data_IF_365992002617
#
_entry.id   IF_365992002617
#
_cell.length_a   1.000
_cell.length_b   1.000
_cell.length_c   1.000
_cell.angle_alpha   90.00
_cell.angle_beta   90.00
_cell.angle_gamma   90.00
#
_symmetry.space_group_name_H-M   'P 1'
#
loop_
_entity.id
_entity.type
_entity.pdbx_description
1 polymer ?
#
# COMPACT_ATOMS: atom_id res chain seq x y z
N UNK A 1 -39.57 -6.93 17.68
CA UNK A 1 -38.36 -6.31 17.03
C UNK A 1 -38.57 -6.70 15.93
N UNK A 2 -38.88 -5.70 14.55
CA UNK A 2 -39.12 -5.55 13.13
C UNK A 2 -37.51 -5.43 12.10
N UNK A 3 -37.27 -5.89 12.40
CA UNK A 3 -35.84 -6.15 11.32
C UNK A 3 -36.14 -5.23 10.08
N UNK A 4 -35.84 -4.09 10.13
CA UNK A 4 -35.68 -3.00 9.20
C UNK A 4 -34.87 -3.75 7.86
N UNK A 5 -35.16 -5.00 7.40
CA UNK A 5 -33.95 -4.87 5.71
C UNK A 5 -34.01 -3.73 5.06
N UNK A 6 -33.03 -3.44 4.93
CA UNK A 6 -32.77 -2.10 3.91
C UNK A 6 -32.67 -2.24 3.00
N UNK A 7 -34.30 -2.16 1.97
CA UNK A 7 -34.19 -2.45 0.43
C UNK A 7 -32.89 -1.50 0.13
N UNK A 8 -31.92 -2.46 -0.60
CA UNK A 8 -31.29 -2.20 -1.46
C UNK A 8 -32.09 -1.57 -3.04
N UNK A 9 -31.41 -0.38 -3.35
CA UNK A 9 -32.52 0.03 -3.78
C UNK A 9 -32.06 -0.39 -5.59
N UNK A 10 -33.46 -0.90 -6.28
CA UNK A 10 -32.98 -1.89 -7.74
C UNK A 10 -32.53 -1.04 -9.11
N UNK A 11 -31.51 0.62 -8.69
CA UNK A 11 -30.58 1.28 -9.64
C UNK A 11 -29.30 1.20 -9.14
N UNK A 12 -28.52 0.07 -8.53
CA UNK A 12 -27.79 0.03 -8.73
C UNK A 12 -26.63 -0.38 -9.65
N UNK A 13 -26.65 0.72 -10.98
CA UNK A 13 -25.20 0.46 -11.85
C UNK A 13 -24.42 0.45 -11.40
N UNK A 14 -23.61 -0.36 -11.26
CA UNK A 14 -22.48 -1.05 -10.90
C UNK A 14 -21.82 -0.35 -11.51
N UNK A 15 -21.67 1.01 -12.86
CA UNK A 15 -21.28 1.46 -13.52
C UNK A 15 -21.74 2.84 -13.71
N UNK A 16 -21.84 3.65 -12.61
CA UNK A 16 -22.19 4.92 -12.87
C UNK A 16 -21.09 5.97 -12.98
N UNK A 17 -21.03 6.99 -13.58
CA UNK A 17 -19.98 8.38 -13.74
C UNK A 17 -19.69 8.54 -12.44
N UNK A 18 -20.94 8.69 -11.81
CA UNK A 18 -21.05 9.44 -10.32
C UNK A 18 -19.94 8.20 -9.57
N UNK A 19 -20.29 6.72 -9.80
CA UNK A 19 -19.39 5.87 -8.52
C UNK A 19 -17.67 5.82 -8.73
N UNK A 20 -17.88 6.28 -10.47
CA UNK A 20 -16.26 6.26 -10.45
C UNK A 20 -15.51 7.53 -10.02
N UNK A 21 -15.99 8.72 -10.18
CA UNK A 21 -15.71 10.19 -9.71
C UNK A 21 -15.66 10.13 -8.04
N UNK A 22 -16.68 9.76 -7.57
CA UNK A 22 -16.35 9.32 -6.34
C UNK A 22 -15.24 8.06 -5.68
N UNK A 23 -15.11 7.19 -6.49
CA UNK A 23 -13.99 6.16 -6.14
C UNK A 23 -12.55 7.33 -6.51
N UNK A 24 -12.43 8.05 -7.69
CA UNK A 24 -11.15 8.83 -8.17
C UNK A 24 -10.73 10.00 -6.64
N UNK A 25 -11.89 10.78 -6.68
CA UNK A 25 -12.17 11.83 -5.34
C UNK A 25 -11.54 10.61 -4.07
N UNK A 26 -12.03 9.58 -3.36
CA UNK A 26 -11.41 9.08 -2.36
C UNK A 26 -10.00 8.58 -2.64
N UNK A 27 -9.74 8.35 -3.77
CA UNK A 27 -8.46 7.21 -4.12
C UNK A 27 -7.48 8.90 -3.53
N UNK A 28 -7.60 9.80 -4.13
CA UNK A 28 -7.34 11.21 -4.35
C UNK A 28 -7.08 11.74 -2.97
N UNK A 29 -7.61 11.32 -2.00
CA UNK A 29 -7.78 11.94 -0.45
C UNK A 29 -6.86 10.86 0.18
N UNK A 30 -6.70 9.09 -0.08
CA UNK A 30 -6.04 8.61 0.14
C UNK A 30 -4.98 8.86 0.34
N UNK A 31 -4.28 9.15 -1.11
CA UNK A 31 -2.73 9.84 -1.59
C UNK A 31 -2.81 10.69 -0.53
N UNK A 32 -3.42 11.92 -0.22
CA UNK A 32 -2.86 12.93 -0.12
C UNK A 32 -2.55 12.63 1.52
N UNK A 33 -3.29 11.67 2.16
CA UNK A 33 -2.90 11.42 3.89
C UNK A 33 -1.71 10.09 3.64
N UNK A 34 -1.36 9.34 2.91
CA UNK A 34 -0.18 8.46 2.76
C UNK A 34 0.51 9.87 2.83
N UNK A 35 0.85 10.97 2.18
CA UNK A 35 1.55 12.08 1.80
C UNK A 35 2.00 12.66 3.38
N UNK A 36 1.06 12.43 4.18
CA UNK A 36 1.45 12.84 5.57
C UNK A 36 2.37 11.63 6.68
N UNK A 37 2.88 10.83 5.65
CA UNK A 37 2.76 9.20 6.40
C UNK A 37 4.25 9.58 6.45
N UNK A 38 5.18 9.45 7.88
CA UNK A 38 6.24 9.25 7.98
C UNK A 38 7.31 7.99 7.10
N UNK A 39 6.93 7.25 7.57
CA UNK A 39 6.86 5.52 6.90
C UNK A 39 6.92 6.18 5.27
N UNK A 40 5.95 6.01 4.67
CA UNK A 40 5.45 6.50 3.68
C UNK A 40 6.35 7.09 2.99
N UNK A 41 6.90 8.12 3.36
CA UNK A 41 7.42 9.46 2.65
C UNK A 41 9.12 8.81 2.48
N UNK A 42 9.39 7.88 3.95
CA UNK A 42 11.00 7.46 3.97
C UNK A 42 10.90 6.34 2.59
N UNK A 43 9.77 5.23 2.23
CA UNK A 43 9.74 4.72 1.18
C UNK A 43 9.90 5.13 -0.49
N UNK A 44 8.99 6.32 -0.15
CA UNK A 44 9.53 7.42 -1.67
C UNK A 44 11.14 7.81 -1.76
N UNK A 45 11.78 7.91 -0.58
CA UNK A 45 13.48 8.31 -0.52
C UNK A 45 14.01 7.37 -1.59
N UNK A 46 13.47 5.58 -1.55
CA UNK A 46 14.26 5.08 -2.31
C UNK A 46 14.06 5.25 -3.91
N UNK A 47 12.95 5.93 -4.31
CA UNK A 47 12.74 6.03 -5.95
C UNK A 47 14.27 6.64 -6.42
N UNK A 48 14.87 7.94 -6.50
CA UNK A 48 15.90 8.15 -6.54
C UNK A 48 17.16 7.16 -6.56
N UNK A 49 17.24 6.39 -5.46
CA UNK A 49 17.85 5.25 -5.41
C UNK A 49 17.76 4.23 -6.43
N UNK A 50 16.90 3.95 -6.84
CA UNK A 50 16.20 2.79 -7.75
C UNK A 50 16.34 3.27 -9.04
N UNK A 51 16.49 4.36 -9.60
CA UNK A 51 16.04 4.73 -10.55
C UNK A 51 18.13 5.11 -10.82
N UNK A 52 18.96 5.48 -10.08
CA UNK A 52 20.36 5.28 -10.34
C UNK A 52 20.78 4.24 -10.34
N UNK A 53 20.31 3.24 -9.88
CA UNK A 53 20.63 1.98 -9.80
C UNK A 53 19.93 1.63 -11.45
N UNK A 54 19.09 1.70 -11.82
CA UNK A 54 18.57 1.23 -13.22
C UNK A 54 19.35 1.95 -14.23
N UNK A 55 19.89 3.13 -13.77
CA UNK A 55 20.66 3.78 -14.86
C UNK A 55 22.04 3.55 -15.58
N UNK A 56 22.57 3.35 -14.47
CA UNK A 56 24.22 2.99 -14.28
C UNK A 56 24.25 1.59 -14.47
N UNK A 57 23.06 0.77 -14.21
CA UNK A 57 23.23 -1.10 -14.69
C UNK A 57 22.78 -1.19 -16.29
N UNK A 58 21.78 -0.43 -16.56
CA UNK A 58 21.29 -0.26 -18.22
C UNK A 58 20.36 -1.80 -18.27
N UNK A 59 19.88 -1.58 -17.85
CA UNK A 59 18.98 -3.23 -17.53
C UNK A 59 17.79 -3.74 -18.64
N UNK A 60 17.88 -4.56 -18.68
CA UNK A 60 17.06 -5.06 -19.97
C UNK A 60 15.75 -4.48 -19.37
N UNK A 61 14.39 -4.23 -20.34
CA UNK A 61 13.46 -3.70 -19.97
C UNK A 61 12.48 -4.95 -18.89
N UNK A 62 12.58 -5.80 -19.24
CA UNK A 62 12.04 -7.19 -18.15
C UNK A 62 12.72 -7.33 -16.71
N UNK A 63 13.79 -6.60 -17.18
CA UNK A 63 14.09 -6.66 -15.15
C UNK A 63 13.91 -5.18 -14.56
N UNK A 64 13.16 -4.18 -14.98
CA UNK A 64 13.24 -2.84 -14.86
C UNK A 64 11.93 -3.30 -15.06
N UNK A 65 10.71 -3.67 -15.36
CA UNK A 65 9.64 -4.50 -14.73
C UNK A 65 9.10 -4.88 -13.42
N UNK A 66 10.52 -6.04 -13.26
CA UNK A 66 10.50 -6.68 -12.09
C UNK A 66 10.63 -5.59 -10.71
N UNK A 67 11.90 -4.79 -11.16
CA UNK A 67 12.44 -3.78 -9.98
C UNK A 67 11.08 -2.64 -9.13
N UNK A 68 10.47 -2.41 -10.52
CA UNK A 68 9.03 -1.86 -10.60
C UNK A 68 8.14 -1.93 -9.40
N UNK A 69 8.16 -3.65 -10.59
CA UNK A 69 6.95 -4.43 -9.45
C UNK A 69 7.25 -4.91 -8.00
N UNK A 70 8.32 -5.16 -7.93
CA UNK A 70 9.09 -5.23 -6.05
C UNK A 70 8.43 -4.11 -5.61
N UNK A 71 8.76 -2.80 -6.00
CA UNK A 71 8.92 -1.48 -5.22
C UNK A 71 7.32 -0.91 -5.03
N UNK A 72 6.25 -1.24 -5.92
CA UNK A 72 5.05 -1.03 -6.07
C UNK A 72 4.39 -1.95 -4.93
N UNK A 73 4.78 -3.24 -4.61
CA UNK A 73 4.61 -4.15 -3.46
C UNK A 73 4.78 -3.56 -2.36
N UNK A 74 6.33 -2.89 -1.99
CA UNK A 74 6.31 -2.20 -0.96
C UNK A 74 5.39 -1.39 -0.71
N UNK A 75 5.41 -0.18 -1.14
CA UNK A 75 4.19 0.87 -1.16
C UNK A 75 2.63 0.44 -0.68
N UNK A 76 2.62 -1.07 -1.41
CA UNK A 76 0.90 -1.27 -1.14
C UNK A 76 1.08 -2.12 0.11
N UNK A 77 2.02 -2.61 0.92
CA UNK A 77 2.37 -2.73 2.15
C UNK A 77 2.11 -1.95 2.86
N UNK A 78 2.87 -1.02 2.52
CA UNK A 78 2.82 0.11 3.73
C UNK A 78 1.16 0.73 3.34
N UNK A 79 0.72 1.01 2.56
CA UNK A 79 -0.64 1.96 2.38
C UNK A 79 -1.83 0.65 3.38
N UNK A 80 -1.27 -0.48 3.47
CA UNK A 80 -2.17 -1.24 3.97
C UNK A 80 -1.93 -1.10 5.25
N UNK A 81 -0.89 -1.40 5.44
CA UNK A 81 -0.63 -1.67 7.11
C UNK A 81 -0.78 0.11 7.77
N UNK A 82 -1.07 0.99 7.13
CA UNK A 82 -1.25 2.69 7.66
C UNK A 82 -3.01 2.37 7.77
N UNK A 83 -3.37 1.85 7.12
CA UNK A 83 -4.62 1.64 6.81
C UNK A 83 -5.44 0.97 8.37
N UNK A 84 -4.81 -0.91 8.37
CA UNK A 84 -4.95 -1.20 9.78
C UNK A 84 -4.32 -0.66 10.87
N UNK A 85 -3.46 0.08 10.60
CA UNK A 85 -3.33 1.03 12.24
C UNK A 85 -4.02 1.89 12.52
N UNK A 86 -4.72 2.91 11.37
CA UNK A 86 -5.74 3.63 11.64
C UNK A 86 -7.09 3.11 11.92
N UNK A 87 -7.59 2.11 11.80
CA UNK A 87 -8.54 1.30 12.06
C UNK A 87 -8.48 0.63 13.60
N UNK A 88 -7.17 -0.12 14.10
CA UNK A 88 -6.72 -0.15 14.90
C UNK A 88 -6.85 0.92 16.21
N UNK A 89 -6.45 2.09 15.90
CA UNK A 89 -5.86 3.23 17.01
C UNK A 89 -7.38 4.24 16.85
N UNK A 90 -8.23 3.74 16.50
CA UNK A 90 -9.68 4.35 16.10
C UNK A 90 -10.43 3.59 17.23
N UNK A 91 -10.39 2.10 17.41
CA UNK A 91 -10.99 1.24 18.59
C UNK A 91 -10.48 2.10 19.84
N UNK A 92 -9.42 1.97 20.09
CA UNK A 92 -9.02 2.18 21.53
C UNK A 92 -7.17 2.73 21.35
N UNK A 93 -7.03 3.47 22.20
CA UNK A 93 -5.38 3.77 22.58
C UNK A 93 -4.98 3.38 23.46
N UNK A 94 -5.51 2.32 23.67
CA UNK A 94 -5.41 1.38 25.38
C UNK A 94 -4.18 0.13 24.57
N UNK A 95 -3.55 -0.66 25.11
CA UNK A 95 -2.85 -1.73 25.24
C UNK A 95 -3.53 -2.87 25.31
N UNK A 96 -3.66 -3.99 23.74
CA UNK A 96 -4.92 -4.80 23.81
C UNK A 96 -4.23 -5.96 23.19
N UNK A 97 -3.73 -7.05 23.63
CA UNK A 97 -2.82 -7.59 22.76
C UNK A 97 -3.39 -8.07 21.36
N UNK A 98 -4.42 -8.35 21.08
CA UNK A 98 -4.63 -8.61 19.31
C UNK A 98 -4.92 -7.63 18.81
N UNK A 99 -4.80 -6.15 19.22
CA UNK A 99 -4.80 -4.75 18.50
C UNK A 99 -2.67 -4.53 18.14
N UNK A 100 -2.47 -5.34 19.39
CA UNK A 100 -0.46 -4.95 19.08
C UNK A 100 -0.76 -6.34 17.88
N UNK A 101 -1.11 -7.94 18.17
CA UNK A 101 -0.92 -8.54 17.39
C UNK A 101 -1.41 -8.19 15.61
N UNK A 102 -2.31 -7.50 15.74
CA UNK A 102 -3.00 -6.83 14.56
C UNK A 102 -1.70 -5.94 13.64
N UNK A 103 -1.35 -5.10 14.52
CA UNK A 103 -0.06 -4.29 13.73
C UNK A 103 1.32 -4.97 13.74
N UNK A 104 1.75 -6.09 14.31
CA UNK A 104 2.93 -6.89 14.37
C UNK A 104 2.96 -7.33 13.12
N UNK A 105 1.72 -7.81 12.55
CA UNK A 105 1.66 -8.62 11.44
C UNK A 105 1.51 -7.63 9.97
N UNK A 106 1.22 -6.73 10.39
CA UNK A 106 1.10 -5.90 9.22
C UNK A 106 2.40 -4.90 9.09
N UNK A 107 2.86 -4.61 9.86
CA UNK A 107 4.40 -4.42 10.15
C UNK A 107 4.95 -5.63 9.15
N UNK A 108 5.33 -6.80 9.70
CA UNK A 108 5.43 -8.26 8.86
C UNK A 108 6.23 -8.20 7.68
N UNK A 109 4.17 -7.54 7.17
CA UNK A 109 3.84 -7.81 5.68
C UNK A 109 4.98 -6.66 4.70
N UNK A 110 5.14 -5.43 5.27
CA UNK A 110 6.07 -4.92 5.13
C UNK A 110 7.76 -5.22 4.70
N UNK A 111 7.94 -5.23 5.99
CA UNK A 111 9.23 -6.32 6.02
C UNK A 111 9.95 -7.60 4.80
N UNK A 112 8.69 -8.24 4.51
CA UNK A 112 8.98 -9.10 3.52
C UNK A 112 8.90 -8.78 2.14
N UNK A 113 8.16 -7.60 1.67
CA UNK A 113 8.41 -6.67 0.75
C UNK A 113 9.37 -6.13 0.49
N UNK A 114 10.28 -5.62 1.46
CA UNK A 114 11.33 -4.78 1.56
C UNK A 114 12.32 -5.97 0.99
N UNK A 115 12.43 -7.31 1.83
CA UNK A 115 13.18 -8.12 1.60
C UNK A 115 13.14 -8.69 0.10
N UNK A 116 12.12 -8.83 -0.27
CA UNK A 116 11.91 -9.37 -1.77
C UNK A 116 12.55 -8.18 -3.06
N UNK A 117 12.13 -7.10 -2.37
CA UNK A 117 13.00 -5.87 -3.62
C UNK A 117 14.27 -5.96 -3.19
N UNK A 118 14.81 -6.46 -2.03
CA UNK A 118 16.32 -6.43 -1.46
C UNK A 118 17.01 -7.45 -2.42
N UNK A 119 15.73 -8.74 -2.69
CA UNK A 119 16.73 -9.61 -3.42
C UNK A 119 16.48 -9.52 -4.55
N UNK A 120 15.91 -9.25 -5.45
CA UNK A 120 15.71 -8.34 -6.99
C UNK A 120 16.57 -7.24 -7.01
N UNK A 121 17.06 -6.75 -6.41
CA UNK A 121 18.39 -5.63 -6.85
C UNK A 121 19.58 -6.73 -6.26
N UNK A 122 19.90 -7.51 -5.60
CA UNK A 122 20.86 -8.32 -5.39
C UNK A 122 21.08 -9.63 -6.42
N UNK A 123 19.97 -9.52 -7.21
CA UNK A 123 19.96 -10.53 -8.06
C UNK A 123 20.29 -9.53 -9.65
N UNK A 124 20.17 -8.30 -9.52
CA UNK A 124 20.44 -7.59 -10.65
C UNK A 124 21.81 -6.87 -10.49
N UNK A 125 22.61 -6.93 -9.34
CA UNK A 125 23.85 -7.20 -9.63
C UNK A 125 24.61 -8.18 -9.13
N UNK A 126 24.35 -9.00 -9.59
CA UNK A 126 24.84 -10.40 -10.00
C UNK A 126 24.82 -11.04 -11.50
N UNK A 127 23.97 -10.75 -12.31
CA UNK A 127 23.61 -11.04 -13.25
C UNK A 127 23.48 -9.20 -14.09
#
# INVERSE_FOLDING_TARGET
>A
MKDSVKKIPENCSVCSLRSLKNATLNSWSGLKYMLTERAFLQELCLIPILLIYALVKNFEATFLLYLFSSYLLVLLAEIINTAIESVVDRISTEFHALSKKAKDIASFAIMLTLFHLGCVMIFGLLF
#
